data_IF_583009774215
#
_entry.id   IF_583009774215
#
_cell.length_a   1.000
_cell.length_b   1.000
_cell.length_c   1.000
_cell.angle_alpha   90.00
_cell.angle_beta   90.00
_cell.angle_gamma   90.00
#
_symmetry.space_group_name_H-M   'P 1'
#
loop_
_entity.id
_entity.type
_entity.pdbx_description
1 polymer ?
#
# COMPACT_ATOMS: atom_id res chain seq x y z
N UNK A 1 -27.62 9.12 8.75
CA UNK A 1 -27.61 8.38 10.03
C UNK A 1 -25.78 7.50 10.19
N UNK A 2 -25.83 7.69 11.87
CA UNK A 2 -24.71 6.24 12.25
C UNK A 2 -25.07 4.91 11.50
N UNK A 3 -23.99 4.38 10.05
CA UNK A 3 -24.22 3.18 9.58
C UNK A 3 -24.34 2.23 11.26
N UNK A 4 -25.32 1.32 11.69
CA UNK A 4 -24.90 0.41 12.89
C UNK A 4 -24.02 -1.10 12.40
N UNK A 5 -22.74 -0.62 12.76
CA UNK A 5 -21.82 -2.03 12.38
C UNK A 5 -22.34 -2.76 13.17
N UNK A 6 -22.30 -4.19 11.80
CA UNK A 6 -22.34 -5.33 12.32
C UNK A 6 -21.64 -6.42 12.91
N UNK A 7 -21.10 -7.00 14.02
CA UNK A 7 -20.31 -7.54 14.73
C UNK A 7 -20.14 -8.56 14.10
N UNK A 8 -18.64 -9.38 14.28
CA UNK A 8 -18.22 -10.80 13.86
C UNK A 8 -19.34 -11.72 14.74
N UNK A 9 -19.72 -12.76 13.94
CA UNK A 9 -20.17 -13.87 14.89
C UNK A 9 -19.73 -14.30 15.95
N UNK A 10 -18.04 -14.43 16.22
CA UNK A 10 -17.55 -15.12 17.06
C UNK A 10 -17.43 -13.83 18.32
N UNK A 11 -18.03 -13.11 18.61
CA UNK A 11 -17.82 -11.81 19.12
C UNK A 11 -17.54 -12.08 20.24
N UNK A 12 -18.16 -13.13 21.13
CA UNK A 12 -18.09 -13.55 22.84
C UNK A 12 -16.96 -14.31 22.84
N UNK A 13 -16.46 -15.20 21.81
CA UNK A 13 -15.04 -15.40 21.64
C UNK A 13 -13.81 -14.73 21.36
N UNK A 14 -14.11 -13.22 21.47
CA UNK A 14 -12.97 -12.30 21.66
C UNK A 14 -12.58 -11.97 20.01
N UNK A 15 -13.61 -11.80 19.39
CA UNK A 15 -13.27 -11.52 18.14
C UNK A 15 -13.58 -9.54 18.24
N UNK A 16 -12.76 -8.77 17.63
CA UNK A 16 -13.15 -7.78 18.08
C UNK A 16 -14.00 -6.70 16.52
N UNK A 17 -13.63 -7.64 15.45
CA UNK A 17 -13.98 -6.91 14.04
C UNK A 17 -15.87 -6.77 13.68
N UNK A 18 -16.06 -5.67 13.25
CA UNK A 18 -17.10 -5.54 13.00
C UNK A 18 -16.80 -4.62 11.34
N UNK A 19 -18.40 -4.62 10.72
CA UNK A 19 -18.75 -4.61 9.34
C UNK A 19 -19.77 -3.61 9.51
N UNK A 20 -19.72 -3.22 7.85
CA UNK A 20 -20.91 -2.20 7.43
C UNK A 20 -22.01 -2.27 7.21
N UNK A 21 -22.27 -3.66 7.00
CA UNK A 21 -23.55 -4.60 7.15
C UNK A 21 -23.64 -6.00 7.09
N UNK A 22 -24.67 -6.86 6.91
CA UNK A 22 -25.01 -8.17 7.42
C UNK A 22 -23.99 -8.63 5.75
N UNK A 23 -24.33 -8.40 4.80
CA UNK A 23 -23.69 -8.36 3.35
C UNK A 23 -21.97 -8.39 3.75
N UNK A 24 -21.18 -6.90 4.20
CA UNK A 24 -20.05 -6.71 4.15
C UNK A 24 -19.47 -8.31 5.48
N UNK A 25 -20.05 -8.88 6.22
CA UNK A 25 -19.79 -9.32 7.31
C UNK A 25 -20.06 -10.58 6.71
N UNK A 26 -20.82 -11.31 5.86
CA UNK A 26 -21.10 -12.33 5.24
C UNK A 26 -19.94 -12.85 4.01
N UNK A 27 -19.79 -11.30 3.00
CA UNK A 27 -18.63 -11.49 2.09
C UNK A 27 -17.79 -11.58 2.61
N UNK A 28 -17.23 -11.30 3.99
CA UNK A 28 -15.72 -10.67 4.41
C UNK A 28 -15.84 -12.22 4.74
N UNK A 29 -16.76 -13.00 5.64
CA UNK A 29 -16.48 -14.50 6.11
C UNK A 29 -16.07 -15.12 5.06
N UNK A 30 -16.88 -15.42 4.01
CA UNK A 30 -16.40 -16.43 2.65
C UNK A 30 -15.23 -16.16 2.05
N UNK A 31 -14.36 -14.70 1.96
CA UNK A 31 -13.14 -14.50 1.44
C UNK A 31 -11.68 -14.58 2.33
N UNK A 32 -12.06 -14.10 3.74
CA UNK A 32 -10.90 -14.21 4.08
C UNK A 32 -10.77 -14.40 6.08
N UNK A 33 -12.35 -13.65 6.51
CA UNK A 33 -12.20 -13.30 8.18
C UNK A 33 -12.70 -14.75 8.31
N UNK A 34 -13.37 -15.92 7.64
CA UNK A 34 -13.18 -17.17 8.38
C UNK A 34 -11.88 -17.72 8.79
N UNK A 35 -10.57 -17.62 8.47
CA UNK A 35 -9.73 -17.98 8.93
C UNK A 35 -8.57 -17.04 9.74
N UNK A 36 -8.62 -15.27 9.31
CA UNK A 36 -8.56 -14.40 10.14
C UNK A 36 -9.33 -14.41 11.38
N UNK A 37 -10.41 -14.93 11.24
CA UNK A 37 -11.33 -14.49 13.25
C UNK A 37 -10.40 -15.36 14.24
N UNK A 38 -10.01 -14.24 15.07
CA UNK A 38 -9.40 -14.63 16.65
C UNK A 38 -9.98 -15.08 17.17
N UNK A 39 -11.30 -15.38 17.09
CA UNK A 39 -12.56 -15.81 17.90
C UNK A 39 -12.75 -17.41 17.75
N UNK A 40 -12.31 -17.91 16.49
CA UNK A 40 -12.26 -19.01 16.14
C UNK A 40 -10.78 -19.93 16.20
N UNK A 41 -9.92 -18.90 16.06
CA UNK A 41 -8.63 -20.00 16.33
C UNK A 41 -8.05 -20.51 17.55
N UNK A 42 -7.21 -21.69 17.78
CA UNK A 42 -6.91 -22.00 18.79
C UNK A 42 -5.68 -21.15 19.55
N UNK A 43 -5.33 -21.36 20.24
CA UNK A 43 -4.61 -21.02 21.52
C UNK A 43 -3.30 -20.66 20.91
N UNK A 44 -2.34 -21.78 20.18
CA UNK A 44 -1.29 -21.37 19.34
C UNK A 44 -1.56 -20.87 18.43
N UNK A 45 -2.65 -20.58 17.24
CA UNK A 45 -2.60 -19.47 16.24
C UNK A 45 -2.68 -18.23 17.03
N UNK A 46 -3.78 -18.13 18.11
CA UNK A 46 -3.61 -16.81 18.56
C UNK A 46 -2.64 -16.12 19.05
N UNK A 47 -1.54 -17.21 19.51
CA UNK A 47 -0.41 -16.28 20.06
C UNK A 47 0.69 -16.09 18.71
N UNK A 48 0.65 -17.15 17.64
CA UNK A 48 0.81 -16.41 16.27
C UNK A 48 0.42 -15.66 15.46
N UNK A 49 -0.66 -15.13 15.49
CA UNK A 49 -1.45 -14.54 14.77
C UNK A 49 -1.13 -13.21 15.85
N UNK A 50 -0.70 -13.23 16.94
CA UNK A 50 -0.77 -11.77 18.10
C UNK A 50 0.75 -11.47 17.80
N UNK A 51 1.48 -12.27 17.66
CA UNK A 51 3.30 -12.00 17.55
C UNK A 51 3.10 -11.60 16.01
N UNK A 52 2.39 -11.66 14.69
CA UNK A 52 2.60 -10.99 13.32
C UNK A 52 1.79 -10.07 13.38
N UNK A 53 0.62 -9.58 13.96
CA UNK A 53 0.08 -8.37 14.29
C UNK A 53 1.50 -7.46 14.96
N UNK A 54 2.28 -8.11 15.75
CA UNK A 54 2.99 -6.73 16.70
C UNK A 54 5.02 -7.27 16.04
N UNK A 55 4.88 -7.65 14.87
CA UNK A 55 6.14 -7.97 14.48
C UNK A 55 6.32 -6.67 14.00
N UNK A 56 8.25 -6.57 14.13
CA UNK A 56 8.53 -5.43 13.41
C UNK A 56 8.89 -5.19 11.74
N UNK A 57 8.18 -4.78 11.27
CA UNK A 57 7.98 -4.86 10.04
C UNK A 57 8.74 -4.18 9.53
N UNK A 58 10.04 -3.21 9.95
CA UNK A 58 10.44 -2.40 9.94
C UNK A 58 11.56 -3.19 8.88
N UNK A 59 12.30 -2.88 7.95
CA UNK A 59 13.36 -3.69 7.03
C UNK A 59 14.33 -2.94 6.51
N UNK A 60 15.47 -2.71 6.07
CA UNK A 60 16.20 -2.02 5.89
C UNK A 60 15.51 -0.50 5.60
N UNK A 61 15.14 -0.01 6.43
CA UNK A 61 14.69 1.46 6.84
C UNK A 61 13.37 1.58 5.62
N UNK A 62 12.50 0.54 5.59
CA UNK A 62 11.53 0.91 4.84
C UNK A 62 10.35 -0.20 5.97
N UNK A 63 9.28 0.52 6.42
CA UNK A 63 7.89 0.04 7.38
C UNK A 63 7.37 -0.71 5.80
N UNK A 64 7.02 -2.08 6.16
CA UNK A 64 6.16 -3.16 5.29
C UNK A 64 5.29 -3.57 6.08
N UNK A 65 4.74 -2.47 7.72
CA UNK A 65 3.59 -3.11 8.14
C UNK A 65 2.14 -2.87 7.43
N UNK A 66 1.39 -2.11 6.36
CA UNK A 66 0.09 -1.93 5.99
C UNK A 66 0.48 -2.89 4.33
N UNK A 67 1.72 -3.20 3.49
CA UNK A 67 2.04 -4.12 2.76
C UNK A 67 2.11 -5.60 3.24
N UNK A 68 2.33 -6.14 4.63
CA UNK A 68 2.29 -7.03 5.41
C UNK A 68 0.24 -7.59 5.74
N UNK A 69 0.26 -6.27 5.89
CA UNK A 69 -1.36 -7.12 6.54
C UNK A 69 -2.13 -6.56 5.17
N UNK A 70 -2.18 -6.62 4.19
CA UNK A 70 -2.64 -6.93 2.51
C UNK A 70 -1.98 -8.30 2.15
N UNK A 71 -1.14 -8.50 2.37
CA UNK A 71 0.07 -9.88 1.74
C UNK A 71 -0.64 -10.79 2.75
N UNK A 72 -1.31 -10.51 4.42
CA UNK A 72 -1.78 -11.63 4.76
C UNK A 72 -3.17 -11.93 4.26
N UNK A 73 -3.78 -10.79 4.36
CA UNK A 73 -5.41 -10.72 4.00
C UNK A 73 -5.38 -11.58 2.47
N UNK A 74 -4.59 -11.38 1.43
CA UNK A 74 -4.40 -12.06 0.28
C UNK A 74 -4.38 -13.81 0.38
N UNK A 75 -2.94 -14.06 1.52
CA UNK A 75 -2.89 -15.52 1.53
C UNK A 75 -3.86 -16.01 2.40
N UNK A 76 -4.91 -15.53 3.16
CA UNK A 76 -6.12 -15.69 3.64
C UNK A 76 -7.65 -16.13 2.91
N UNK A 77 -6.80 -15.26 1.43
CA UNK A 77 -8.15 -15.40 0.32
C UNK A 77 -8.30 -16.88 -0.38
N UNK A 78 -6.59 -16.96 -0.34
CA UNK A 78 -6.57 -18.05 -1.11
C UNK A 78 -6.52 -19.46 -0.48
N UNK A 79 -6.56 -19.49 1.12
CA UNK A 79 -6.62 -20.70 2.20
C UNK A 79 -8.33 -20.49 2.06
N UNK A 80 -8.76 -19.36 2.45
CA UNK A 80 -10.40 -19.72 2.28
C UNK A 80 -10.63 -19.98 0.73
N UNK A 81 -10.32 -20.17 -0.41
CA UNK A 81 -11.05 -20.22 -1.44
C UNK A 81 -10.28 -21.87 -1.82
N UNK A 82 -9.37 -22.50 -0.71
CA UNK A 82 -9.06 -23.65 -0.81
C UNK A 82 -9.49 -24.61 0.00
N UNK A 83 -9.89 -23.92 1.07
CA UNK A 83 -10.23 -24.80 2.48
C UNK A 83 -11.89 -24.98 2.53
N UNK A 84 -12.46 -23.55 1.63
CA UNK A 84 -14.12 -23.56 1.86
C UNK A 84 -14.46 -23.78 0.65
N UNK A 85 -13.97 -23.61 -0.54
CA UNK A 85 -14.50 -23.78 -1.72
C UNK A 85 -14.12 -24.73 -2.72
N UNK A 86 -12.96 -25.72 -2.25
CA UNK A 86 -12.10 -26.68 -2.73
C UNK A 86 -11.19 -26.30 -4.10
N UNK A 87 -10.97 -25.00 -4.46
CA UNK A 87 -10.25 -24.83 -4.92
C UNK A 87 -8.86 -24.96 -5.36
N UNK A 88 -8.07 -25.45 -5.84
CA UNK A 88 -6.44 -25.90 -6.02
C UNK A 88 -6.38 -24.47 -5.38
N UNK A 89 -4.97 -23.93 -4.76
CA UNK A 89 -4.21 -23.11 -4.57
C UNK A 89 -3.76 -21.98 -5.38
N UNK A 90 -3.48 -23.06 -6.90
CA UNK A 90 -2.95 -21.87 -8.31
C UNK A 90 -3.82 -21.38 -8.72
N UNK A 91 -5.46 -22.09 -8.59
CA UNK A 91 -6.41 -21.33 -9.20
C UNK A 91 -6.84 -20.11 -8.41
N UNK A 92 -6.72 -20.35 -6.92
CA UNK A 92 -7.26 -20.02 -5.47
C UNK A 92 -6.22 -18.15 -5.86
N UNK A 93 -4.61 -18.55 -6.21
CA UNK A 93 -3.96 -17.61 -6.63
C UNK A 93 -3.75 -16.94 -7.55
N UNK A 94 -4.25 -17.37 -8.79
CA UNK A 94 -4.26 -16.89 -9.92
C UNK A 94 -4.23 -15.33 -10.01
N UNK A 95 -5.54 -14.58 -9.86
CA UNK A 95 -5.58 -13.18 -9.78
C UNK A 95 -4.60 -12.42 -8.70
N UNK A 96 -3.64 -12.85 -8.06
CA UNK A 96 -2.69 -12.13 -7.45
C UNK A 96 -1.25 -12.73 -8.25
N UNK A 97 -1.02 -13.59 -8.76
CA UNK A 97 -0.03 -13.82 -9.41
C UNK A 97 0.37 -12.73 -10.23
N UNK A 98 -1.08 -12.48 -11.17
CA UNK A 98 -1.05 -11.25 -12.44
C UNK A 98 0.01 -9.82 -11.66
N UNK A 99 -0.20 -9.81 -10.29
CA UNK A 99 0.31 -8.35 -9.50
C UNK A 99 2.28 -8.62 -9.91
N UNK A 100 2.60 -10.21 -9.82
CA UNK A 100 3.72 -10.43 -10.18
C UNK A 100 4.34 -10.28 -11.50
N UNK A 101 4.62 -8.83 -11.91
CA UNK A 101 5.26 -8.95 -13.62
C UNK A 101 6.61 -9.29 -13.82
N UNK A 102 7.07 -9.88 -13.14
CA UNK A 102 8.83 -9.99 -12.89
C UNK A 102 9.05 -10.91 -12.20
N UNK A 103 10.28 -12.14 -12.64
CA UNK A 103 10.94 -12.92 -12.03
C UNK A 103 11.39 -11.92 -10.95
N UNK A 104 11.28 -12.09 -9.82
CA UNK A 104 11.82 -11.29 -9.12
C UNK A 104 12.86 -12.14 -7.83
N UNK A 105 13.60 -12.62 -8.45
CA UNK A 105 14.96 -13.06 -8.00
C UNK A 105 15.98 -11.74 -7.50
N UNK A 106 15.53 -10.88 -8.53
CA UNK A 106 16.89 -10.01 -8.44
C UNK A 106 15.93 -8.24 -7.80
N UNK A 107 14.63 -8.63 -6.99
CA UNK A 107 14.01 -7.17 -6.93
C UNK A 107 14.05 -7.14 -5.36
N UNK A 108 13.71 -5.56 -5.00
CA UNK A 108 14.15 -5.23 -3.16
C UNK A 108 15.40 -5.01 -2.62
N UNK A 109 16.25 -5.09 -3.53
CA UNK A 109 18.20 -5.10 -2.95
C UNK A 109 18.17 -3.64 -2.92
N UNK A 110 17.19 -2.51 -3.43
CA UNK A 110 17.77 -1.41 -3.60
C UNK A 110 17.20 -0.59 -2.48
N UNK A 111 16.27 -0.57 -1.97
CA UNK A 111 15.90 0.31 -0.68
C UNK A 111 16.99 0.10 0.32
N UNK A 112 18.08 1.20 0.11
CA UNK A 112 18.94 1.57 1.28
C UNK A 112 20.36 1.43 0.63
N UNK A 113 20.18 3.24 0.45
CA UNK A 113 22.01 3.79 0.78
C UNK A 113 21.51 4.70 1.72
N UNK A 114 22.35 4.77 3.01
CA UNK A 114 22.68 5.80 3.44
C UNK A 114 22.70 7.27 3.24
N UNK A 115 22.63 8.07 4.04
CA UNK A 115 22.32 9.52 3.63
C UNK A 115 22.93 10.17 1.98
N UNK A 116 21.74 9.77 1.46
CA UNK A 116 21.02 10.43 -0.24
C UNK A 116 21.97 11.97 0.48
N UNK A 117 22.87 12.23 -0.55
CA UNK A 117 23.80 13.75 -0.26
C UNK A 117 22.11 15.26 -0.89
N UNK A 118 21.27 15.24 0.27
CA UNK A 118 20.21 16.05 -0.11
C UNK A 118 21.31 17.68 -0.05
N UNK A 119 21.63 17.79 -1.08
CA UNK A 119 22.81 19.11 -0.82
C UNK A 119 23.48 19.56 -2.32
N UNK A 120 22.67 18.55 -4.00
CA UNK A 120 23.51 19.26 -4.79
C UNK A 120 22.53 18.90 -6.27
N UNK A 121 21.50 19.76 -6.36
CA UNK A 121 20.66 19.86 -7.12
C UNK A 121 20.78 20.18 -8.88
N UNK A 122 22.40 19.07 -8.68
CA UNK A 122 22.80 19.29 -10.21
C UNK A 122 22.23 18.32 -11.37
N UNK A 123 22.29 18.59 -12.51
CA UNK A 123 21.79 17.55 -13.58
C UNK A 123 23.03 16.12 -13.96
N UNK A 124 24.27 16.95 -13.91
CA UNK A 124 25.63 16.06 -13.67
C UNK A 124 25.46 14.93 -12.77
N UNK A 125 24.96 15.40 -11.23
CA UNK A 125 25.09 14.25 -10.36
C UNK A 125 23.52 13.70 -10.35
N UNK A 126 22.76 13.90 -10.87
CA UNK A 126 21.53 12.96 -11.45
C UNK A 126 21.95 11.70 -12.76
N UNK A 127 22.92 12.71 -13.56
CA UNK A 127 23.55 11.56 -14.31
C UNK A 127 24.30 10.33 -13.52
N UNK A 128 25.31 11.24 -13.07
CA UNK A 128 25.83 10.32 -12.29
C UNK A 128 25.44 9.33 -11.59
N UNK A 129 24.29 9.48 -10.80
CA UNK A 129 23.44 8.36 -10.05
C UNK A 129 22.79 7.53 -11.24
N UNK A 130 22.31 8.01 -11.85
CA UNK A 130 21.55 6.98 -13.17
C UNK A 130 22.39 5.73 -13.88
N UNK A 131 23.87 6.36 -13.61
CA UNK A 131 25.13 5.66 -14.32
C UNK A 131 25.44 4.73 -13.31
N UNK A 132 25.37 5.25 -11.97
CA UNK A 132 25.37 4.24 -10.43
C UNK A 132 24.45 3.08 -10.62
N UNK A 133 23.37 3.47 -10.76
CA UNK A 133 22.02 2.60 -11.01
C UNK A 133 22.29 1.76 -11.94
N UNK A 134 22.91 1.86 -13.16
CA UNK A 134 22.89 0.62 -14.03
C UNK A 134 23.78 -0.40 -13.81
N UNK A 135 24.84 0.46 -12.82
CA UNK A 135 26.20 -0.43 -12.66
C UNK A 135 25.59 -1.59 -11.07
N UNK A 136 24.99 -1.23 -10.69
CA UNK A 136 24.47 -1.26 -9.11
C UNK A 136 23.31 -2.80 -9.46
N UNK A 137 22.40 -2.43 -10.66
CA UNK A 137 21.25 -3.53 -10.81
C UNK A 137 21.68 -4.71 -11.12
N UNK A 138 22.97 -5.51 -10.88
CA UNK A 138 23.58 -6.69 -11.54
C UNK A 138 24.53 -6.50 -9.85
N UNK A 139 25.14 -5.69 -9.54
CA UNK A 139 25.55 -6.52 -7.93
C UNK A 139 25.13 -4.83 -7.03
N UNK A 140 24.32 -4.92 -5.74
CA UNK A 140 23.92 -4.06 -4.88
C UNK A 140 25.04 -3.72 -3.98
N UNK A 141 25.51 -4.52 -3.79
CA UNK A 141 27.10 -4.73 -2.51
C UNK A 141 27.99 -4.17 -2.81
N UNK A 142 28.60 -3.87 -4.29
CA UNK A 142 29.88 -2.92 -4.84
C UNK A 142 29.55 -2.04 -4.70
N UNK A 143 28.45 -0.82 -4.22
CA UNK A 143 28.81 0.36 -3.48
C UNK A 143 28.97 0.20 -2.32
N UNK A 144 30.20 0.94 -1.68
CA UNK A 144 30.88 0.77 -0.37
C UNK A 144 29.64 1.34 0.52
N UNK A 145 29.00 2.14 0.72
CA UNK A 145 27.60 3.07 1.32
C UNK A 145 26.33 2.23 1.56
N UNK A 146 26.00 1.20 0.44
CA UNK A 146 25.23 0.67 0.75
C UNK A 146 26.02 -0.96 1.21
N UNK A 147 26.88 -1.38 1.50
CA UNK A 147 27.65 -2.28 1.88
C UNK A 147 27.95 -1.87 3.28
N UNK A 148 28.10 -0.44 3.70
CA UNK A 148 28.52 -0.06 4.89
C UNK A 148 27.12 -0.28 5.91
N UNK A 149 26.12 0.44 5.10
CA UNK A 149 24.48 0.11 5.95
C UNK A 149 24.20 -1.73 6.13
N UNK A 150 24.49 -2.35 5.25
CA UNK A 150 24.66 -3.51 5.01
C UNK A 150 25.39 -4.43 6.59
N UNK A 151 26.05 -3.79 6.81
CA UNK A 151 27.23 -4.47 7.61
C UNK A 151 27.23 -4.05 9.25
N UNK A 152 25.90 -3.06 9.30
CA UNK A 152 25.04 -2.91 10.87
C UNK A 152 24.78 -4.32 11.16
N UNK A 153 24.65 -4.79 11.78
CA UNK A 153 24.27 -6.28 12.30
C UNK A 153 23.02 -6.07 12.82
N UNK A 154 21.86 -6.22 12.52
CA UNK A 154 20.55 -6.33 12.19
C UNK A 154 19.86 -7.43 11.45
N UNK A 155 19.22 -7.64 11.22
CA UNK A 155 17.96 -8.84 10.52
C UNK A 155 18.30 -8.66 9.35
N UNK A 156 18.69 -9.79 8.16
CA UNK A 156 18.97 -10.15 7.02
C UNK A 156 17.44 -10.31 6.30
N UNK A 157 17.37 -10.50 5.39
CA UNK A 157 16.02 -10.11 4.21
C UNK A 157 15.35 -11.99 4.41
N UNK A 158 16.55 -12.53 4.64
CA UNK A 158 16.20 -14.78 4.10
C UNK A 158 15.55 -14.62 6.02
N UNK A 159 16.59 -14.01 6.82
CA UNK A 159 16.04 -14.01 8.48
C UNK A 159 14.40 -13.06 8.11
N UNK A 160 14.55 -12.52 7.93
CA UNK A 160 13.10 -11.38 8.26
C UNK A 160 11.95 -12.26 7.24
N UNK A 161 11.43 -12.94 6.05
CA UNK A 161 11.03 -13.57 5.55
C UNK A 161 10.54 -14.75 5.99
N UNK A 162 11.94 -15.79 6.62
CA UNK A 162 11.60 -16.87 7.65
C UNK A 162 10.92 -16.72 8.44
N UNK A 163 11.04 -15.60 9.56
CA UNK A 163 10.63 -15.73 10.81
C UNK A 163 9.06 -15.04 10.46
N UNK A 164 8.52 -14.34 9.03
CA UNK A 164 7.06 -13.73 9.16
C UNK A 164 6.27 -14.90 8.52
N UNK A 165 7.21 -15.70 7.29
CA UNK A 165 6.92 -17.20 6.98
C UNK A 165 6.11 -17.78 8.47
N UNK A 166 6.94 -18.27 9.35
CA UNK A 166 6.72 -19.28 10.26
C UNK A 166 5.36 -18.84 11.57
N UNK A 167 5.59 -17.27 11.09
CA UNK A 167 4.32 -16.78 12.18
C UNK A 167 3.26 -16.70 11.38
N UNK A 168 2.91 -16.92 9.78
CA UNK A 168 1.90 -16.59 9.23
C UNK A 168 1.62 -18.38 8.76
N UNK A 169 2.45 -19.22 8.95
CA UNK A 169 2.24 -20.61 8.72
C UNK A 169 1.54 -21.35 10.36
N UNK A 170 1.71 -20.59 11.36
CA UNK A 170 1.28 -21.10 12.56
C UNK A 170 0.22 -20.03 12.78
N UNK A 171 -0.38 -19.24 12.41
CA UNK A 171 -0.90 -18.23 12.71
C UNK A 171 -2.28 -18.93 11.78
N UNK A 172 -2.19 -19.44 10.63
CA UNK A 172 -3.44 -20.19 9.71
C UNK A 172 -3.14 -21.62 10.11
N UNK A 173 -3.00 -22.34 10.49
CA UNK A 173 -2.29 -23.91 11.61
C UNK A 173 -2.44 -23.81 9.83
N UNK A 174 -1.11 -24.15 8.90
CA UNK A 174 -1.37 -24.71 7.40
C UNK A 174 -0.90 -26.03 7.60
N UNK A 175 -0.84 -26.69 6.71
CA UNK A 175 -0.90 -28.04 6.16
C UNK A 175 0.00 -28.16 5.56
N UNK A 176 0.71 -29.23 5.08
CA UNK A 176 1.93 -29.49 4.65
C UNK A 176 2.02 -29.14 2.99
N UNK A 177 0.53 -28.89 2.47
CA UNK A 177 0.02 -28.58 1.18
C UNK A 177 0.40 -27.02 0.95
N UNK A 178 -0.16 -26.70 1.77
CA UNK A 178 -0.25 -24.97 1.83
C UNK A 178 0.89 -24.77 2.43
N UNK A 179 1.98 -25.14 3.28
CA UNK A 179 3.13 -24.60 3.42
C UNK A 179 4.36 -24.94 2.47
N UNK A 180 4.01 -25.91 1.45
CA UNK A 180 4.65 -25.68 0.14
C UNK A 180 4.21 -24.75 -0.83
N UNK A 181 2.91 -24.63 -0.83
CA UNK A 181 3.24 -23.58 -1.36
C UNK A 181 3.40 -21.93 -1.20
N UNK A 182 2.60 -21.66 0.10
CA UNK A 182 3.26 -21.05 0.63
C UNK A 182 4.36 -20.13 1.26
N UNK A 183 5.38 -20.54 0.55
CA UNK A 183 6.88 -20.86 0.71
C UNK A 183 7.61 -19.41 0.88
N UNK A 184 8.84 -19.07 1.34
CA UNK A 184 9.49 -17.77 1.50
C UNK A 184 9.50 -17.16 0.05
N UNK A 185 10.07 -17.53 -0.82
CA UNK A 185 10.13 -17.17 -1.72
C UNK A 185 8.52 -16.67 -2.85
N UNK A 186 7.85 -17.40 -2.40
CA UNK A 186 5.90 -16.86 -2.94
C UNK A 186 5.69 -15.73 -1.95
N UNK A 187 6.07 -16.02 -0.78
CA UNK A 187 5.60 -14.69 0.10
C UNK A 187 6.53 -13.43 -0.25
N UNK A 188 7.58 -13.66 -0.17
CA UNK A 188 8.52 -12.42 -0.82
C UNK A 188 7.83 -11.65 -2.19
N UNK A 189 7.80 -12.55 -3.15
CA UNK A 189 7.20 -12.07 -4.42
C UNK A 189 5.97 -11.41 -4.04
N UNK A 190 4.92 -11.96 -3.16
CA UNK A 190 3.42 -11.34 -2.55
C UNK A 190 4.19 -9.76 -2.33
N UNK A 191 4.74 -9.80 -1.30
CA UNK A 191 4.88 -8.49 -0.43
C UNK A 191 5.33 -7.53 -1.51
N UNK A 192 5.98 -8.13 -2.31
CA UNK A 192 6.55 -7.01 -3.24
C UNK A 192 5.93 -6.44 -4.06
N UNK A 193 4.99 -7.27 -4.50
CA UNK A 193 4.09 -7.02 -5.56
C UNK A 193 3.17 -6.19 -5.19
N UNK A 194 2.44 -6.40 -3.70
CA UNK A 194 1.63 -5.63 -2.56
C UNK A 194 2.18 -4.05 -2.63
N UNK A 195 3.74 -4.37 -2.16
CA UNK A 195 4.48 -3.11 -2.04
C UNK A 195 4.16 -1.62 -3.49
N UNK A 196 4.29 -2.33 -4.58
CA UNK A 196 4.42 -1.23 -5.97
C UNK A 196 2.90 -1.41 -5.80
N UNK A 197 1.89 -2.12 -6.02
CA UNK A 197 0.44 -1.95 -6.90
C UNK A 197 -0.66 -1.68 -5.65
N UNK A 198 0.09 -1.24 -4.33
CA UNK A 198 -0.85 -1.27 -3.31
C UNK A 198 -1.33 0.56 -3.45
N UNK A 199 -2.46 0.74 -3.41
CA UNK A 199 -2.75 2.04 -4.03
C UNK A 199 -3.70 2.35 -2.20
N UNK A 200 -2.94 3.50 -1.62
CA UNK A 200 -3.48 3.42 -0.39
C UNK A 200 -4.90 4.49 -0.58
N UNK A 201 -5.78 3.75 0.14
CA UNK A 201 -7.24 4.78 0.20
C UNK A 201 -7.37 5.18 1.67
N UNK A 202 -7.54 6.32 1.88
CA UNK A 202 -7.94 7.66 2.99
C UNK A 202 -8.68 8.25 2.95
N UNK A 203 -10.34 7.85 2.50
CA UNK A 203 -11.13 8.70 2.32
C UNK A 203 -11.36 10.03 2.98
N UNK A 204 -11.87 10.91 2.72
CA UNK A 204 -11.95 11.90 4.09
C UNK A 204 -12.91 11.60 5.02
N UNK A 205 -12.35 11.93 6.07
CA UNK A 205 -13.10 12.07 7.72
C UNK A 205 -14.74 12.48 7.08
N UNK A 206 -15.60 12.38 7.96
CA UNK A 206 -17.08 12.67 7.86
C UNK A 206 -16.97 13.78 8.27
N UNK A 207 -15.75 14.73 8.87
CA UNK A 207 -15.49 15.97 8.93
C UNK A 207 -15.40 17.32 7.77
N UNK A 208 -14.09 16.16 7.86
CA UNK A 208 -13.69 16.94 6.06
C UNK A 208 -14.77 17.07 5.12
N UNK A 209 -15.31 16.37 4.99
CA UNK A 209 -16.54 16.61 4.05
C UNK A 209 -17.89 17.14 4.18
N UNK A 210 -18.06 17.57 5.37
CA UNK A 210 -19.02 18.38 6.19
C UNK A 210 -18.33 19.73 6.10
N UNK A 211 -17.42 20.49 6.23
CA UNK A 211 -16.23 21.86 6.12
C UNK A 211 -16.22 21.67 4.86
N UNK A 212 -16.03 20.59 4.05
CA UNK A 212 -15.53 21.34 2.59
C UNK A 212 -17.12 21.83 2.04
N UNK A 213 -18.51 20.92 2.55
CA UNK A 213 -19.62 21.57 2.20
C UNK A 213 -19.99 22.55 2.23
N UNK A 214 -19.86 22.86 3.70
CA UNK A 214 -20.30 23.49 4.53
C UNK A 214 -19.11 25.34 4.31
N UNK A 215 -18.26 25.30 4.19
CA UNK A 215 -17.55 25.89 3.15
C UNK A 215 -17.58 26.57 2.09
N UNK A 216 -18.42 26.16 1.07
CA UNK A 216 -18.93 26.15 -0.32
C UNK A 216 -20.10 26.92 -0.17
N UNK A 217 -20.82 27.09 1.16
CA UNK A 217 -21.99 28.26 1.00
C UNK A 217 -21.77 29.55 1.94
N UNK A 218 -22.43 30.50 0.97
CA UNK A 218 -22.16 31.74 1.57
C UNK A 218 -22.44 31.64 3.38
N UNK A 219 -21.44 32.80 3.95
CA UNK A 219 -21.27 33.13 5.49
C UNK A 219 -20.64 31.23 6.08
N UNK A 220 -20.06 30.59 5.26
CA UNK A 220 -20.13 29.18 5.18
C UNK A 220 -18.49 28.70 6.71
N UNK A 221 -17.71 29.80 6.23
CA UNK A 221 -16.81 29.89 7.17
C UNK A 221 -16.61 30.31 8.24
N UNK A 222 -18.15 30.86 8.51
CA UNK A 222 -18.39 31.62 10.00
C UNK A 222 -19.55 30.44 10.49
N UNK A 223 -20.04 29.59 10.04
CA UNK A 223 -20.66 28.52 10.03
C UNK A 223 -20.04 27.45 11.15
N UNK A 224 -19.12 27.29 9.95
CA UNK A 224 -18.06 25.90 10.53
C UNK A 224 -17.61 26.01 11.64
N UNK A 225 -16.93 27.63 11.71
CA UNK A 225 -16.38 28.29 13.44
C UNK A 225 -17.21 27.60 14.27
N UNK A 226 -18.50 28.15 14.40
CA UNK A 226 -20.09 28.43 15.17
C UNK A 226 -19.70 26.95 15.87
N UNK A 227 -19.89 26.36 14.51
CA UNK A 227 -20.49 24.59 14.78
C UNK A 227 -18.78 23.67 15.90
N UNK A 228 -17.81 24.27 15.27
CA UNK A 228 -16.67 23.74 15.86
C UNK A 228 -16.20 24.11 17.27
N UNK A 229 -16.86 25.79 17.38
CA UNK A 229 -16.60 26.11 19.07
C UNK A 229 -17.78 25.55 19.52
N UNK A 230 -18.96 25.17 19.41
CA UNK A 230 -20.13 23.92 19.73
C UNK A 230 -19.72 22.81 20.37
N UNK A 231 -18.73 22.23 19.46
CA UNK A 231 -18.52 20.24 19.58
C UNK A 231 -17.28 20.77 20.45
N UNK A 232 -16.19 21.55 21.00
CA UNK A 232 -15.57 21.36 21.78
C UNK A 232 -15.88 22.24 23.16
N UNK A 233 -17.35 22.54 23.06
CA UNK A 233 -18.09 22.51 24.23
C UNK A 233 -17.82 21.45 25.70
N UNK A 234 -18.42 20.28 24.22
CA UNK A 234 -18.47 19.28 24.54
C UNK A 234 -17.39 18.44 25.85
N UNK A 235 -16.38 18.71 25.58
CA UNK A 235 -15.10 18.58 26.20
C UNK A 235 -14.65 16.81 25.99
N UNK A 236 -15.47 16.04 24.91
CA UNK A 236 -15.13 14.89 24.24
C UNK A 236 -14.09 14.86 23.64
N UNK A 237 -14.21 16.08 22.82
CA UNK A 237 -12.83 16.59 21.56
C UNK A 237 -12.43 17.92 21.71
N UNK A 238 -10.93 18.10 21.92
CA UNK A 238 -9.67 18.78 22.09
C UNK A 238 -10.15 19.95 21.41
N UNK A 239 -9.18 19.41 20.16
CA UNK A 239 -9.48 20.39 18.99
C UNK A 239 -9.98 19.90 17.96
N UNK A 240 -9.57 20.22 16.10
CA UNK A 240 -10.06 20.05 15.04
C UNK A 240 -9.29 18.76 15.17
N UNK A 241 -8.24 18.18 15.46
CA UNK A 241 -7.13 16.75 14.83
C UNK A 241 -8.62 15.61 15.59
N UNK A 242 -8.44 15.81 16.41
CA UNK A 242 -9.72 14.76 17.22
C UNK A 242 -11.14 14.72 16.07
N UNK A 243 -11.71 15.00 15.56
CA UNK A 243 -12.71 15.60 14.34
C UNK A 243 -12.00 15.01 13.23
N UNK A 244 -10.74 14.65 12.25
CA UNK A 244 -10.22 13.78 11.74
C UNK A 244 -10.09 12.19 11.95
N UNK A 245 -11.28 11.49 11.30
CA UNK A 245 -11.29 10.08 11.84
C UNK A 245 -11.59 9.85 10.73
N UNK A 246 -9.81 9.79 9.68
CA UNK A 246 -10.31 8.81 8.10
C UNK A 246 -9.50 7.48 8.73
N UNK A 247 -10.25 6.93 8.24
CA UNK A 247 -9.47 4.98 7.63
C UNK A 247 -8.49 4.96 6.94
N UNK A 248 -7.64 5.10 7.56
CA UNK A 248 -6.35 4.38 6.54
C UNK A 248 -6.38 3.42 5.59
N UNK A 249 -6.53 2.55 4.64
CA UNK A 249 -6.43 1.36 4.47
C UNK A 249 -5.17 1.13 2.99
N UNK A 250 -5.24 -0.10 2.74
CA UNK A 250 -4.84 -0.41 1.50
C UNK A 250 -5.49 -1.38 -0.02
N UNK A 251 -5.68 -1.05 -1.14
CA UNK A 251 -6.05 -1.78 -2.21
C UNK A 251 -5.68 -2.04 -3.21
N UNK A 252 -4.91 -3.32 -3.71
CA UNK A 252 -4.18 -3.71 -4.85
C UNK A 252 -5.81 -4.03 -6.16
N UNK A 253 -5.30 -3.14 -7.26
CA UNK A 253 -6.59 -3.33 -8.23
C UNK A 253 -6.05 -3.40 -9.60
N UNK A 254 -6.06 -5.28 -10.11
CA UNK A 254 -5.61 -5.66 -11.49
C UNK A 254 -5.25 -5.05 -12.12
N UNK A 255 -6.82 -4.48 -12.97
CA UNK A 255 -6.53 -3.64 -13.77
C UNK A 255 -6.11 -2.06 -13.81
N UNK A 256 -6.28 -1.62 -12.51
CA UNK A 256 -5.90 -0.25 -12.47
C UNK A 256 -4.39 0.01 -11.88
N UNK A 257 -3.36 -1.55 -12.37
CA UNK A 257 -2.01 -2.27 -12.29
C UNK A 257 -1.02 -1.38 -13.47
N UNK A 258 -2.02 -1.60 -14.62
CA UNK A 258 -1.19 -2.09 -15.92
C UNK A 258 -1.44 -0.20 -16.58
N UNK A 259 -1.41 0.77 -15.74
CA UNK A 259 -1.48 2.22 -16.32
C UNK A 259 0.14 2.59 -15.72
N UNK A 260 0.61 3.03 -17.04
CA UNK A 260 1.91 3.85 -16.24
C UNK A 260 1.82 4.88 -15.93
N UNK A 261 3.06 5.73 -15.11
CA UNK A 261 3.17 7.12 -14.99
C UNK A 261 3.32 8.08 -16.36
N UNK A 262 2.41 9.15 -15.97
CA UNK A 262 3.06 10.53 -16.65
C UNK A 262 3.03 11.33 -15.46
N UNK A 263 3.92 12.42 -15.49
CA UNK A 263 3.66 13.96 -15.00
C UNK A 263 2.34 14.79 -15.44
N UNK A 264 2.21 14.79 -16.53
CA UNK A 264 1.13 14.93 -17.40
C UNK A 264 0.16 13.25 -18.00
N UNK A 265 -0.75 12.99 -16.96
CA UNK A 265 -1.65 11.81 -17.51
C UNK A 265 -2.94 12.31 -17.90
N UNK A 266 -2.99 11.00 -18.50
CA UNK A 266 -4.24 10.95 -19.61
C UNK A 266 -5.65 10.89 -18.79
N UNK A 267 -5.26 10.16 -17.44
CA UNK A 267 -6.63 9.62 -16.56
C UNK A 267 -6.34 9.79 -15.44
N UNK A 268 -7.39 10.11 -14.41
CA UNK A 268 -7.51 10.42 -13.02
C UNK A 268 -8.32 8.74 -12.35
N UNK A 269 -7.12 8.77 -11.40
CA UNK A 269 -7.58 7.70 -10.25
C UNK A 269 -8.77 7.92 -9.47
N UNK A 270 -10.20 7.45 -9.73
CA UNK A 270 -11.01 8.11 -8.14
C UNK A 270 -11.77 7.01 -7.51
N UNK A 271 -11.67 7.72 -5.98
CA UNK A 271 -12.12 6.37 -5.09
C UNK A 271 -13.41 6.36 -4.62
N UNK A 272 -14.11 5.89 -4.94
CA UNK A 272 -15.70 6.07 -4.18
C UNK A 272 -15.56 6.86 -2.71
N UNK A 273 -16.57 7.93 -2.60
CA UNK A 273 -16.79 8.29 -1.27
C UNK A 273 -17.50 7.51 -0.64
N UNK A 274 -18.75 6.76 -0.65
CA UNK A 274 -19.33 6.14 -0.06
C UNK A 274 -18.53 4.97 0.28
N UNK A 275 -16.99 4.73 0.31
CA UNK A 275 -16.04 4.07 0.85
C UNK A 275 -16.38 2.24 0.78
N UNK A 276 -16.40 2.30 -0.95
CA UNK A 276 -16.39 0.88 -1.38
C UNK A 276 -15.18 0.57 -2.07
N UNK A 277 -15.22 -0.32 -2.88
CA UNK A 277 -14.28 -1.02 -2.94
C UNK A 277 -13.68 -0.77 -4.51
N UNK A 278 -14.06 1.10 -5.42
CA UNK A 278 -14.10 1.66 -6.54
C UNK A 278 -13.07 2.27 -6.38
N UNK A 279 -12.16 3.07 -6.92
CA UNK A 279 -11.87 2.48 -8.01
C UNK A 279 -11.95 3.08 -9.12
N UNK A 280 -12.98 4.03 -9.23
CA UNK A 280 -13.02 4.66 -11.23
C UNK A 280 -12.08 5.03 -11.63
N UNK A 281 -11.87 4.87 -12.92
CA UNK A 281 -10.88 5.58 -13.95
C UNK A 281 -11.76 6.41 -14.67
N UNK A 282 -11.48 7.94 -15.37
CA UNK A 282 -12.20 9.12 -16.03
C UNK A 282 -10.44 9.84 -16.57
N UNK A 283 -11.36 10.06 -17.91
CA UNK A 283 -10.55 10.60 -18.85
C UNK A 283 -10.14 11.94 -18.34
N UNK A 284 -8.79 12.88 -18.30
CA UNK A 284 -8.48 14.01 -18.21
C UNK A 284 -8.69 14.71 -19.89
N UNK A 285 -8.69 14.18 -20.84
CA UNK A 285 -8.42 14.69 -21.81
C UNK A 285 -9.15 14.18 -23.12
N UNK A 286 -9.41 13.94 -24.29
CA UNK A 286 -10.08 13.24 -25.24
C UNK A 286 -8.52 12.04 -25.57
N UNK A 287 -8.82 10.91 -25.34
CA UNK A 287 -7.61 9.83 -26.06
C UNK A 287 -8.05 8.94 -27.41
N UNK A 288 -6.33 9.07 -28.31
CA UNK A 288 -6.54 8.37 -29.50
C UNK A 288 -6.91 6.91 -29.39
N UNK A 289 -7.32 5.88 -30.22
CA UNK A 289 -7.46 4.82 -29.95
C UNK A 289 -5.89 4.43 -30.67
N UNK A 290 -5.11 3.35 -29.62
CA UNK A 290 -3.42 3.17 -29.90
C UNK A 290 -2.39 4.40 -29.18
N UNK A 291 -3.40 4.89 -28.38
CA UNK A 291 -2.53 6.27 -27.97
C UNK A 291 -2.18 5.31 -26.10
N UNK A 292 -0.91 4.98 -25.29
CA UNK A 292 -0.94 4.57 -24.02
C UNK A 292 -2.15 5.70 -23.23
N UNK A 293 -2.22 5.22 -22.54
CA UNK A 293 -2.94 5.29 -21.34
C UNK A 293 -2.25 5.72 -20.12
N UNK A 294 -1.94 6.76 -19.46
CA UNK A 294 -1.06 7.23 -18.56
C UNK A 294 -1.74 7.41 -17.16
N UNK A 295 -1.56 7.47 -15.72
CA UNK A 295 -1.69 8.13 -14.91
C UNK A 295 -0.76 8.98 -14.03
N UNK A 296 -0.87 9.90 -12.93
CA UNK A 296 -0.25 10.10 -11.82
C UNK A 296 0.20 8.69 -10.85
N UNK A 297 1.39 8.76 -10.54
CA UNK A 297 1.70 8.00 -9.07
C UNK A 297 2.01 9.10 -8.10
N UNK A 298 1.93 10.27 -8.15
CA UNK A 298 2.61 10.89 -7.35
C UNK A 298 2.06 12.35 -7.25
N UNK A 299 1.70 13.41 -6.57
CA UNK A 299 1.51 14.85 -7.17
C UNK A 299 2.48 15.55 -8.04
N UNK A 300 1.54 15.92 -9.30
CA UNK A 300 1.98 16.20 -10.41
C UNK A 300 2.82 17.62 -10.38
N UNK A 301 1.54 18.63 -9.07
CA UNK A 301 2.16 20.16 -8.87
C UNK A 301 3.35 20.11 -8.17
N UNK A 302 4.04 19.57 -7.94
CA UNK A 302 5.38 19.46 -7.55
C UNK A 302 6.60 19.69 -8.38
N UNK A 303 7.64 20.28 -7.96
CA UNK A 303 8.88 20.72 -8.67
C UNK A 303 9.26 19.61 -9.71
N UNK A 304 9.60 19.79 -10.40
CA UNK A 304 10.94 18.55 -11.28
C UNK A 304 11.51 17.47 -10.61
N UNK A 305 12.43 18.00 -9.92
CA UNK A 305 13.03 17.40 -8.98
C UNK A 305 12.84 16.45 -7.68
N UNK A 306 11.40 17.25 -6.91
CA UNK A 306 10.91 16.21 -6.09
C UNK A 306 10.42 14.94 -7.20
N UNK A 307 9.34 15.73 -8.37
CA UNK A 307 9.00 14.23 -8.67
C UNK A 307 9.69 13.36 -9.42
N UNK A 308 11.07 13.87 -9.85
CA UNK A 308 11.99 12.45 -9.79
C UNK A 308 12.08 11.89 -8.91
N UNK A 309 12.74 12.24 -8.10
CA UNK A 309 12.99 11.55 -6.58
C UNK A 309 11.42 10.40 -6.54
N UNK A 310 9.96 11.37 -6.04
CA UNK A 310 8.98 10.75 -5.63
C UNK A 310 8.89 9.12 -6.49
N UNK A 311 9.38 9.39 -7.41
CA UNK A 311 9.09 8.90 -8.67
C UNK A 311 9.68 7.33 -8.99
N UNK A 312 11.55 7.85 -8.64
CA UNK A 312 12.41 7.13 -8.70
C UNK A 312 12.70 6.04 -7.03
N UNK A 313 12.39 6.89 -6.25
CA UNK A 313 12.43 6.15 -4.41
C UNK A 313 11.68 4.64 -4.69
N UNK A 314 10.29 4.78 -4.66
CA UNK A 314 9.64 3.58 -4.80
C UNK A 314 9.42 2.69 -6.20
N UNK A 315 9.24 3.41 -7.24
CA UNK A 315 9.72 2.59 -8.59
C UNK A 315 10.78 2.71 -9.37
N UNK A 316 11.57 3.08 -9.16
CA UNK A 316 12.99 2.46 -9.51
C UNK A 316 13.14 2.75 -10.99
N UNK A 317 12.73 3.73 -11.87
CA UNK A 317 12.68 4.41 -12.72
C UNK A 317 12.40 5.93 -13.06
N UNK A 318 13.09 7.35 -14.01
CA UNK A 318 12.95 8.04 -14.04
C UNK A 318 12.13 8.39 -15.14
N UNK A 319 11.04 9.58 -15.08
CA UNK A 319 10.09 9.84 -15.75
C UNK A 319 10.44 10.88 -16.87
N UNK A 320 9.93 10.04 -17.96
CA UNK A 320 10.71 10.77 -19.38
C UNK A 320 8.98 11.47 -20.28
N UNK A 321 7.95 11.74 -19.48
CA UNK A 321 6.72 11.91 -20.23
C UNK A 321 6.82 13.36 -20.64
N UNK A 322 6.62 13.83 -21.61
CA UNK A 322 6.73 15.26 -22.41
C UNK A 322 7.10 16.17 -21.49
N UNK A 323 6.27 16.71 -20.50
CA UNK A 323 6.20 18.03 -19.45
C UNK A 323 7.75 17.28 -18.88
N UNK A 324 8.40 16.14 -18.43
CA UNK A 324 9.58 16.21 -17.90
C UNK A 324 10.96 16.40 -18.77
N UNK A 325 10.69 15.83 -19.59
CA UNK A 325 11.70 16.34 -21.29
C UNK A 325 11.72 17.64 -21.27
N UNK A 326 10.52 18.69 -21.30
CA UNK A 326 10.56 20.07 -21.70
C UNK A 326 11.15 20.65 -20.34
N UNK A 327 10.73 20.37 -19.31
CA UNK A 327 11.71 21.17 -17.80
C UNK A 327 13.09 21.04 -18.04
N UNK A 328 13.50 20.17 -18.50
CA UNK A 328 14.73 18.85 -17.90
C UNK A 328 16.11 19.71 -19.18
N UNK A 329 15.17 20.32 -20.09
CA UNK A 329 15.95 21.45 -21.25
C UNK A 329 15.94 22.61 -21.26
N UNK A 330 14.96 23.05 -20.13
CA UNK A 330 14.97 24.89 -19.31
C UNK A 330 16.45 25.01 -18.93
N UNK A 331 16.28 24.08 -17.34
CA UNK A 331 17.20 24.03 -16.81
C UNK A 331 18.89 23.83 -16.77
N UNK A 332 18.75 23.49 -17.90
CA UNK A 332 20.42 22.98 -18.65
C UNK A 332 20.59 24.66 -19.18
N UNK A 333 20.39 25.91 -19.32
CA UNK A 333 20.40 27.15 -19.40
C UNK A 333 20.59 28.38 -18.63
N UNK A 334 20.23 27.88 -17.53
CA UNK A 334 20.91 29.03 -16.21
C UNK A 334 22.26 29.16 -15.65
#
# INVERSE_FOLDING_TARGET
>A
MPVKRVPCLWKEQGCRDSFCSTRCRESALKQFHWICCVGRMKASQRTAYSKLMQYDWVQSGVDYSDTAMLGLRIVAQVLCAHRLRRASLDEAFELYAQLIHSPITSFFTYLLTGDMRTGSSSSAAIAEHASAYVACKNDPLSIPAARAAYVQGTRDKDTFCLATLDLLHNAFDMDPEERSFVHARRWSELIGAVLLNGRERSPPSPYEVHREHVNSLTDGIRTMRAYEAEVFQTHRVKDVSDLFCSSRGQGTYGVGSFFNHSCEPDLNVQYSAVNDDTLSVVELRDVKAGEELTISYIDASLPLAVRQQQVFEPYLFVCRCTRCIAQGRGDARG
#
